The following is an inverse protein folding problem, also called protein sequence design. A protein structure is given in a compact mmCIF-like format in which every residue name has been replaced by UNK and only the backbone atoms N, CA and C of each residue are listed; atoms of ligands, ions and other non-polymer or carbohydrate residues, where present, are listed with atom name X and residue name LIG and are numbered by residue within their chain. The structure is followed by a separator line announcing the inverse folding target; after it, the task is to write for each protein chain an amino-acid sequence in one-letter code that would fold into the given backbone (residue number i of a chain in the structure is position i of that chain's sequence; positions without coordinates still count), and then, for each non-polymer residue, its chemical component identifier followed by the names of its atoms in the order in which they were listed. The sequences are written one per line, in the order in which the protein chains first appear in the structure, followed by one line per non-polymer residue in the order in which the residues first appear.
data_IF_894857029277
#
_entry.id   IF_894857029277
#
_cell.length_a   1.000
_cell.length_b   1.000
_cell.length_c   1.000
_cell.angle_alpha   90.00
_cell.angle_beta   90.00
_cell.angle_gamma   90.00
#
_symmetry.space_group_name_H-M   'P 1'
#
loop_
_entity.id
_entity.type
_entity.pdbx_description
1 polymer ?
#
# COMPACT_ATOMS: atom_id res chain seq x y z
N UNK A 1 34.38 -1.68 7.54
CA UNK A 1 32.91 -2.41 7.82
C UNK A 1 31.95 -2.27 6.72
N UNK A 2 31.12 -3.47 6.62
CA UNK A 2 30.09 -2.99 5.72
C UNK A 2 28.85 -2.37 5.85
N UNK A 3 28.99 -1.52 4.85
CA UNK A 3 27.97 -0.95 4.85
C UNK A 3 27.03 -1.96 4.53
N UNK A 4 25.88 -2.34 5.67
CA UNK A 4 24.86 -3.34 5.27
C UNK A 4 24.05 -2.15 4.36
N UNK A 5 23.67 -2.83 3.27
CA UNK A 5 22.97 -2.47 2.18
C UNK A 5 21.38 -2.53 3.09
N UNK A 6 21.12 -1.04 3.66
CA UNK A 6 20.00 -0.94 3.70
C UNK A 6 18.92 -1.42 3.07
N UNK A 7 17.92 -2.47 3.49
CA UNK A 7 16.54 -2.63 1.90
C UNK A 7 15.91 -1.13 1.65
N UNK A 8 16.07 -0.55 0.58
CA UNK A 8 15.42 0.58 -0.01
C UNK A 8 14.60 0.87 1.24
N UNK A 9 13.99 2.12 1.48
CA UNK A 9 12.56 2.53 2.02
C UNK A 9 11.86 2.95 0.78
N UNK A 10 10.83 2.35 0.71
CA UNK A 10 10.04 2.41 -0.33
C UNK A 10 8.85 2.97 0.49
N UNK A 11 8.05 4.69 -0.24
CA UNK A 11 7.26 5.46 -0.03
C UNK A 11 5.69 4.36 -0.94
N UNK A 12 4.93 4.25 -0.45
CA UNK A 12 4.18 3.73 -1.47
C UNK A 12 2.68 4.63 -1.60
N UNK A 13 2.24 5.41 -2.38
CA UNK A 13 1.02 6.16 -2.62
C UNK A 13 -0.18 5.69 -3.69
N UNK A 14 -1.59 5.09 -3.43
CA UNK A 14 -2.15 4.49 -3.98
C UNK A 14 -3.69 5.55 -4.15
N UNK A 15 -4.03 5.28 -5.48
CA UNK A 15 -5.13 6.29 -5.30
C UNK A 15 -6.04 4.85 -5.69
N UNK A 16 -6.86 5.15 -4.86
CA UNK A 16 -8.28 3.85 -4.84
C UNK A 16 -8.91 4.33 -5.49
N UNK A 17 -9.33 5.54 -6.47
CA UNK A 17 -10.37 5.69 -7.47
C UNK A 17 -10.07 4.97 -8.55
N UNK A 18 -8.23 4.93 -9.34
CA UNK A 18 -8.07 4.76 -9.96
C UNK A 18 -7.25 3.29 -10.32
N UNK A 19 -7.21 2.66 -9.09
CA UNK A 19 -7.09 1.33 -8.74
C UNK A 19 -7.63 0.50 -8.35
N UNK A 20 -7.92 -0.87 -8.29
CA UNK A 20 -9.02 -2.00 -7.88
C UNK A 20 -8.08 -2.40 -6.60
N UNK A 21 -8.45 -2.89 -5.33
CA UNK A 21 -8.14 -3.24 -4.53
C UNK A 21 -7.45 -4.86 -4.68
N UNK A 22 -7.74 -5.21 -5.22
CA UNK A 22 -7.48 -6.97 -6.04
C UNK A 22 -5.81 -6.53 -6.65
N UNK A 23 -5.66 -5.59 -6.56
CA UNK A 23 -4.01 -5.79 -7.36
C UNK A 23 -3.14 -5.55 -6.14
N UNK A 24 -3.41 -5.39 -5.25
CA UNK A 24 -2.77 -4.61 -3.69
C UNK A 24 -1.95 -5.63 -2.95
N UNK A 25 -2.73 -7.02 -2.98
CA UNK A 25 -1.84 -7.91 -1.61
C UNK A 25 -0.57 -8.38 -3.27
N UNK A 26 -0.44 -8.54 -4.52
CA UNK A 26 0.76 -8.76 -5.24
C UNK A 26 1.40 -7.21 -5.46
N UNK A 27 0.88 -6.56 -5.31
CA UNK A 27 1.31 -5.20 -5.24
C UNK A 27 2.63 -4.52 -3.98
N UNK A 28 2.28 -5.08 -2.81
CA UNK A 28 3.04 -5.24 -1.21
C UNK A 28 4.22 -6.59 -1.47
N UNK A 29 3.14 -7.59 -2.59
CA UNK A 29 4.68 -8.89 -2.44
C UNK A 29 5.74 -8.34 -3.31
N UNK A 30 5.56 -7.48 -4.23
CA UNK A 30 6.09 -6.81 -4.99
C UNK A 30 7.27 -6.02 -4.28
N UNK A 31 6.49 -5.31 -3.75
CA UNK A 31 7.51 -3.97 -2.75
C UNK A 31 8.23 -4.55 -2.05
N UNK A 32 7.63 -5.84 -1.29
CA UNK A 32 8.68 -6.61 -0.24
C UNK A 32 9.84 -7.35 -0.78
N UNK A 33 9.79 -7.46 -1.82
CA UNK A 33 11.15 -8.43 -2.55
C UNK A 33 12.35 -6.42 -3.58
N UNK A 34 11.49 -5.43 -3.54
CA UNK A 34 12.41 -4.09 -3.72
C UNK A 34 12.84 -3.84 -2.27
N UNK A 35 12.22 -3.81 -1.37
CA UNK A 35 12.38 -3.14 -0.40
C UNK A 35 11.76 -3.29 1.09
N UNK A 36 11.89 -2.12 1.84
CA UNK A 36 10.75 -2.03 2.94
C UNK A 36 10.04 -0.81 2.71
N UNK A 37 8.35 -0.81 2.37
CA UNK A 37 7.73 -0.12 2.03
C UNK A 37 7.57 0.55 3.99
N UNK A 38 8.00 1.97 4.12
CA UNK A 38 8.00 2.31 5.44
C UNK A 38 6.79 3.34 5.26
N UNK A 39 6.17 4.16 4.15
CA UNK A 39 5.12 5.15 3.95
C UNK A 39 4.29 4.23 3.47
N UNK A 40 3.09 3.94 3.65
CA UNK A 40 1.83 2.80 2.55
C UNK A 40 0.97 4.38 2.77
N UNK A 41 -0.14 5.10 1.62
CA UNK A 41 -0.97 6.23 2.12
C UNK A 41 -2.06 5.53 0.81
N UNK A 42 -3.00 5.69 0.48
CA UNK A 42 -4.26 5.39 -0.13
C UNK A 42 -5.11 6.93 -0.12
N UNK A 43 -5.20 7.60 -1.41
CA UNK A 43 -5.97 8.53 -1.51
C UNK A 43 -7.72 7.78 -2.58
N UNK A 44 -8.14 8.61 -2.33
CA UNK A 44 -9.35 8.45 -2.97
C UNK A 44 -11.03 8.17 -1.96
N UNK A 45 -11.84 8.16 -2.70
CA UNK A 45 -13.26 8.06 -1.99
C UNK A 45 -14.04 7.36 -1.44
N UNK A 46 -13.28 6.90 -0.13
CA UNK A 46 -13.78 5.79 0.84
C UNK A 46 -15.49 5.74 1.56
N UNK A 47 -16.07 6.83 1.05
CA UNK A 47 -17.20 7.52 1.47
C UNK A 47 -18.91 6.63 0.45
N UNK A 48 -17.91 6.49 -0.72
CA UNK A 48 -18.75 5.72 -1.60
C UNK A 48 -18.43 3.94 -1.75
N UNK A 49 -19.53 3.37 -1.92
CA UNK A 49 -19.51 1.75 -1.87
C UNK A 49 -18.46 1.02 -2.99
N UNK A 50 -17.61 1.64 -3.65
CA UNK A 50 -16.58 1.18 -4.37
C UNK A 50 -15.54 0.92 -3.89
N UNK A 51 -15.70 1.24 -2.80
CA UNK A 51 -14.00 1.39 -2.12
C UNK A 51 -14.37 0.74 -0.69
N UNK A 52 -15.23 -0.22 -0.70
CA UNK A 52 -15.56 -1.90 0.27
C UNK A 52 -14.77 -2.32 -0.04
N UNK A 53 -13.93 -2.90 -0.96
CA UNK A 53 -12.72 -3.82 -1.16
C UNK A 53 -11.58 -3.35 -0.48
N UNK A 54 -10.89 -1.74 -0.84
CA UNK A 54 -9.93 -0.86 -0.21
C UNK A 54 -10.27 -1.16 1.31
N UNK A 55 -11.86 -0.90 1.81
CA UNK A 55 -11.75 -0.69 3.62
C UNK A 55 -11.29 -1.72 3.58
N UNK A 56 -11.50 -3.05 3.41
CA UNK A 56 -11.38 -4.14 3.79
C UNK A 56 -10.19 -4.24 4.02
N UNK A 57 -8.75 -4.14 2.92
CA UNK A 57 -7.64 -4.27 2.68
C UNK A 57 -7.08 -3.54 3.94
N UNK A 58 -7.66 -2.28 3.73
CA UNK A 58 -6.58 -0.94 4.26
C UNK A 58 -6.60 -1.12 5.92
N UNK A 59 -8.17 -1.96 6.25
CA UNK A 59 -8.14 -2.03 7.86
C UNK A 59 -7.70 -3.37 8.08
N UNK A 60 -8.09 -4.53 7.88
CA UNK A 60 -7.35 -5.79 7.78
C UNK A 60 -6.33 -6.28 7.39
N UNK A 61 -5.30 -5.67 6.85
CA UNK A 61 -4.14 -6.60 5.94
C UNK A 61 -2.74 -5.50 6.60
N UNK A 62 -2.93 -4.29 5.28
CA UNK A 62 -1.95 -3.82 5.11
C UNK A 62 -1.40 -2.38 5.86
N UNK A 63 -2.12 -1.89 7.10
CA UNK A 63 -2.47 -1.00 7.85
C UNK A 63 -2.05 0.70 7.57
N UNK A 64 -2.44 0.76 6.00
CA UNK A 64 -2.56 2.04 5.51
C UNK A 64 -3.26 2.93 5.61
N UNK A 65 -2.75 4.12 5.42
CA UNK A 65 -3.41 5.71 6.41
C UNK A 65 -4.21 6.18 5.07
N UNK A 66 -5.73 5.96 5.27
CA UNK A 66 -6.50 6.56 4.39
C UNK A 66 -6.69 7.81 4.05
N UNK A 67 -6.41 8.85 3.01
CA UNK A 67 -6.13 10.35 3.06
C UNK A 67 -7.27 10.90 2.04
#
# INVERSE_FOLDING_TARGET
MPTEARSPRLAVLIDADNASAKIVDGLFEEIAKIGEASVRRIYGDFSNGRSKGWNEVVLSKHAIIPQ
#
